data_IF_973067542181
#
_entry.id   IF_973067542181
#
_cell.length_a   1.000
_cell.length_b   1.000
_cell.length_c   1.000
_cell.angle_alpha   90.00
_cell.angle_beta   90.00
_cell.angle_gamma   90.00
#
_symmetry.space_group_name_H-M   'P 1'
#
loop_
_entity.id
_entity.type
_entity.pdbx_description
1 polymer ?
#
# COMPACT_ATOMS: atom_id res chain seq x y z
N UNK A 1 -7.72 22.47 15.10
CA UNK A 1 -6.57 20.71 14.73
C UNK A 1 -5.51 20.90 14.37
N UNK A 2 -4.41 20.37 14.82
CA UNK A 2 -2.67 20.62 14.72
C UNK A 2 -1.99 19.51 14.35
N UNK A 3 -0.88 19.23 13.82
CA UNK A 3 -0.06 17.93 13.53
C UNK A 3 0.25 17.54 15.43
N UNK A 4 -0.09 16.44 15.00
CA UNK A 4 0.35 15.27 16.35
C UNK A 4 -0.84 15.15 17.24
N UNK A 5 -1.67 15.63 16.65
CA UNK A 5 -3.02 15.28 17.67
C UNK A 5 -4.05 13.90 16.94
N UNK A 6 -4.61 13.46 17.89
CA UNK A 6 -5.42 12.31 17.59
C UNK A 6 -6.37 12.26 17.95
N UNK A 7 -7.48 11.44 17.05
CA UNK A 7 -8.66 11.56 17.00
C UNK A 7 -9.68 10.10 16.65
N UNK A 8 -11.02 10.05 17.15
CA UNK A 8 -11.47 9.20 16.97
C UNK A 8 -12.86 10.24 16.25
N UNK A 9 -13.35 9.20 15.12
CA UNK A 9 -14.69 9.89 14.00
C UNK A 9 -14.66 9.13 13.33
N UNK A 10 -15.94 9.21 12.45
CA UNK A 10 -17.02 8.87 11.73
C UNK A 10 -17.32 9.93 11.32
N UNK A 11 -18.22 9.36 9.65
CA UNK A 11 -18.98 9.77 8.68
C UNK A 11 -20.30 10.11 9.55
N UNK A 12 -20.93 11.37 9.12
CA UNK A 12 -21.75 11.83 9.34
C UNK A 12 -23.41 10.96 8.67
N UNK A 13 -22.86 10.62 7.30
CA UNK A 13 -23.58 10.17 6.24
C UNK A 13 -23.63 8.54 6.84
N UNK A 14 -24.76 8.17 7.40
CA UNK A 14 -25.09 6.96 7.47
C UNK A 14 -24.31 5.40 6.64
N UNK A 15 -25.13 5.90 5.14
CA UNK A 15 -24.69 4.98 4.48
C UNK A 15 -22.92 4.51 4.12
N UNK A 16 -22.42 5.60 4.24
CA UNK A 16 -20.89 5.94 4.34
C UNK A 16 -20.63 4.88 5.38
N UNK A 17 -20.93 5.53 6.65
CA UNK A 17 -20.62 5.10 8.00
C UNK A 17 -20.84 3.30 7.44
N UNK A 18 -22.30 2.68 7.71
CA UNK A 18 -21.99 1.25 7.14
C UNK A 18 -21.27 0.72 6.12
N UNK A 19 -21.22 0.72 5.28
CA UNK A 19 -20.12 0.59 4.33
C UNK A 19 -19.06 1.04 3.79
N UNK A 20 -18.45 1.34 4.83
CA UNK A 20 -16.83 2.13 5.11
C UNK A 20 -16.46 0.95 5.72
N UNK A 21 -14.88 0.33 5.81
CA UNK A 21 -14.39 -0.61 6.15
C UNK A 21 -13.91 -0.34 7.69
N UNK A 22 -15.15 1.29 8.48
CA UNK A 22 -14.44 1.26 9.96
C UNK A 22 -15.31 2.27 9.95
N UNK A 23 -15.97 3.74 10.26
CA UNK A 23 -16.79 4.80 10.93
C UNK A 23 -16.21 5.35 9.11
N UNK A 24 -15.97 4.96 8.22
CA UNK A 24 -16.79 6.15 7.33
C UNK A 24 -15.92 6.75 6.73
N UNK A 25 -14.75 7.71 7.50
CA UNK A 25 -14.33 8.70 8.00
C UNK A 25 -13.53 9.20 6.88
N UNK A 26 -12.80 8.08 6.20
CA UNK A 26 -11.77 8.28 5.21
C UNK A 26 -12.56 9.00 3.92
N UNK A 27 -13.45 8.17 3.76
CA UNK A 27 -14.68 8.51 2.16
C UNK A 27 -15.38 10.23 2.29
N UNK A 28 -15.32 10.01 3.44
CA UNK A 28 -16.99 11.48 4.05
C UNK A 28 -15.38 12.76 3.96
N UNK A 29 -14.55 12.23 4.55
CA UNK A 29 -12.73 13.20 4.64
C UNK A 29 -12.79 13.59 3.18
N UNK A 30 -12.79 12.89 2.19
CA UNK A 30 -12.07 13.05 0.74
C UNK A 30 -13.37 13.70 -0.37
N UNK A 31 -14.34 12.99 0.26
CA UNK A 31 -15.91 13.94 -0.52
C UNK A 31 -15.58 15.25 -0.32
N UNK A 32 -15.79 15.67 0.98
CA UNK A 32 -15.56 17.00 1.86
C UNK A 32 -14.98 17.95 1.30
N UNK A 33 -13.36 17.11 0.61
CA UNK A 33 -11.86 17.83 0.20
C UNK A 33 -12.72 18.45 -1.29
N UNK A 34 -13.12 17.43 -2.01
CA UNK A 34 -13.54 17.43 -3.18
C UNK A 34 -14.19 18.80 -3.43
N UNK A 35 -15.69 18.93 -2.45
CA UNK A 35 -16.85 19.41 -2.64
C UNK A 35 -16.47 21.16 -2.14
N UNK A 36 -15.60 20.90 -1.30
CA UNK A 36 -15.25 22.57 -0.52
C UNK A 36 -13.94 22.79 -1.43
N UNK A 37 -13.44 22.30 -2.99
CA UNK A 37 -12.83 22.60 -3.55
C UNK A 37 -10.97 23.00 -3.19
N UNK A 38 -10.90 21.98 -2.20
CA UNK A 38 -9.38 22.11 -1.24
C UNK A 38 -8.49 21.47 -2.11
N UNK A 39 -9.28 19.96 -3.19
CA UNK A 39 -8.30 19.71 -4.16
C UNK A 39 -9.00 19.91 -5.27
N UNK A 40 -8.37 19.23 -6.56
CA UNK A 40 -9.69 19.55 -7.56
C UNK A 40 -9.87 17.86 -8.19
N UNK A 41 -9.21 16.75 -7.32
CA UNK A 41 -9.41 16.05 -7.98
C UNK A 41 -9.72 14.74 -6.93
N UNK A 42 -10.03 13.54 -6.88
CA UNK A 42 -9.62 12.21 -5.84
C UNK A 42 -9.19 11.48 -6.18
N UNK A 43 -8.25 10.71 -6.01
CA UNK A 43 -8.41 8.98 -6.22
C UNK A 43 -8.86 7.77 -5.50
N UNK A 44 -9.52 6.99 -5.95
CA UNK A 44 -10.06 6.16 -5.49
C UNK A 44 -9.98 4.72 -6.10
N UNK A 45 -10.65 3.99 -5.55
CA UNK A 45 -10.56 2.58 -6.21
C UNK A 45 -12.37 2.39 -6.45
N UNK A 46 -12.59 2.49 -8.23
CA UNK A 46 -14.07 1.78 -8.50
C UNK A 46 -14.09 0.16 -8.15
N UNK A 47 -14.98 -0.40 -7.25
CA UNK A 47 -15.15 -1.11 -7.15
C UNK A 47 -15.79 -2.32 -8.71
N UNK A 48 -15.14 -2.96 -9.02
CA UNK A 48 -15.93 -3.90 -9.86
C UNK A 48 -16.92 -5.11 -9.14
N UNK A 49 -16.12 -5.78 -8.21
CA UNK A 49 -16.29 -7.09 -7.58
C UNK A 49 -15.11 -6.93 -6.15
N UNK A 50 -15.57 -7.77 -5.47
CA UNK A 50 -14.56 -8.06 -4.17
C UNK A 50 -13.18 -8.70 -4.58
N UNK A 51 -12.96 -8.65 -5.52
CA UNK A 51 -11.83 -9.19 -6.23
C UNK A 51 -10.76 -8.00 -7.58
N UNK A 52 -11.73 -7.20 -7.72
CA UNK A 52 -11.36 -6.23 -9.00
C UNK A 52 -11.77 -4.64 -8.38
N UNK A 53 -10.96 -3.94 -8.51
CA UNK A 53 -11.20 -2.63 -8.96
C UNK A 53 -10.28 -2.02 -9.51
N UNK A 54 -10.84 -1.07 -9.82
CA UNK A 54 -9.80 0.08 -10.91
C UNK A 54 -9.81 1.57 -10.50
N UNK A 55 -8.11 1.63 -10.67
CA UNK A 55 -7.90 3.10 -9.46
C UNK A 55 -8.73 4.10 -10.63
N UNK A 56 -9.16 5.16 -10.00
CA UNK A 56 -9.97 6.54 -11.07
C UNK A 56 -9.30 7.77 -10.42
N UNK A 57 -9.15 8.76 -10.89
CA UNK A 57 -9.04 10.01 -10.70
C UNK A 57 -10.68 10.83 -10.91
N UNK A 58 -11.03 11.08 -9.43
CA UNK A 58 -12.80 11.66 -10.21
C UNK A 58 -12.73 12.95 -9.61
N UNK A 59 -13.70 13.85 -9.86
CA UNK A 59 -14.22 15.22 -9.56
C UNK A 59 -15.84 14.99 -8.84
N UNK A 60 -16.10 13.92 -9.19
CA UNK A 60 -17.67 13.51 -8.75
C UNK A 60 -17.48 13.19 -7.39
N UNK A 61 -18.03 14.02 -6.52
CA UNK A 61 -18.09 13.66 -5.26
C UNK A 61 -19.29 12.49 -4.86
N UNK A 62 -19.93 11.93 -5.26
CA UNK A 62 -20.75 10.50 -5.76
C UNK A 62 -19.67 9.50 -5.88
N UNK A 63 -18.75 9.58 -6.99
CA UNK A 63 -18.08 8.27 -7.15
C UNK A 63 -16.91 8.28 -5.91
N UNK A 64 -16.82 9.26 -5.12
CA UNK A 64 -15.93 9.18 -4.12
C UNK A 64 -16.94 8.36 -3.00
N UNK A 65 -17.31 9.07 -2.54
CA UNK A 65 -19.05 8.09 -1.97
C UNK A 65 -19.17 7.15 -2.09
N UNK A 66 -19.12 6.36 -3.32
CA UNK A 66 -19.63 5.41 -3.54
C UNK A 66 -17.92 4.38 -3.67
N UNK A 67 -16.94 5.00 -3.04
CA UNK A 67 -15.84 3.72 -3.40
C UNK A 67 -15.69 3.59 -1.80
N UNK A 68 -16.81 3.58 -0.68
CA UNK A 68 -16.62 3.38 0.47
C UNK A 68 -16.32 1.95 0.48
N UNK A 69 -15.33 1.21 1.63
CA UNK A 69 -15.04 -0.03 2.09
C UNK A 69 -13.38 -0.30 1.70
N UNK A 70 -13.15 -1.54 2.46
CA UNK A 70 -12.10 -2.09 2.04
C UNK A 70 -11.77 -2.83 0.87
N UNK A 71 -10.81 -3.13 -0.10
CA UNK A 71 -10.68 -4.14 -0.56
C UNK A 71 -9.01 -4.58 -0.38
N UNK A 72 -8.96 -5.71 0.39
CA UNK A 72 -7.74 -6.22 0.62
C UNK A 72 -7.12 -7.33 -0.89
N UNK A 73 -7.64 -7.77 -1.29
CA UNK A 73 -7.64 -8.41 -2.89
C UNK A 73 -7.15 -7.83 -4.02
N UNK A 74 -7.34 -5.98 -3.66
CA UNK A 74 -6.75 -5.76 -4.76
C UNK A 74 -5.66 -4.48 -4.68
N UNK A 75 -4.54 -5.29 -5.05
CA UNK A 75 -3.12 -4.19 -5.20
C UNK A 75 -3.02 -3.21 -5.66
N UNK A 76 -3.15 -1.62 -5.86
CA UNK A 76 -3.17 -0.11 -5.97
C UNK A 76 -1.68 0.11 -6.74
N UNK A 77 -1.46 0.86 -7.36
CA UNK A 77 -0.34 1.67 -7.59
C UNK A 77 -0.96 3.07 -7.80
N UNK A 78 -1.15 4.28 -6.82
CA UNK A 78 -1.75 5.23 -7.33
C UNK A 78 -0.68 6.07 -6.79
N UNK A 79 0.37 5.95 -6.99
CA UNK A 79 1.72 6.98 -7.35
C UNK A 79 2.28 6.52 -9.06
N UNK A 80 1.59 5.79 -9.39
CA UNK A 80 2.15 5.78 -11.04
C UNK A 80 0.98 6.37 -11.94
N UNK A 81 -0.47 6.77 -10.93
CA UNK A 81 -1.23 6.86 -11.73
C UNK A 81 -1.30 8.55 -11.49
N UNK A 82 -1.03 9.25 -10.65
CA UNK A 82 -0.69 10.47 -10.43
C UNK A 82 0.31 11.22 -10.79
N UNK A 83 1.32 10.41 -11.44
CA UNK A 83 3.02 11.02 -11.62
C UNK A 83 2.69 11.99 -12.96
N UNK A 84 3.61 12.86 -13.08
CA UNK A 84 3.19 13.63 -13.89
C UNK A 84 2.13 14.46 -14.16
N UNK A 85 1.27 14.42 -13.22
CA UNK A 85 0.29 15.26 -13.42
C UNK A 85 -0.29 16.56 -12.44
N UNK A 86 -0.31 17.70 -13.46
CA UNK A 86 -0.97 19.27 -12.67
C UNK A 86 -2.05 19.27 -12.09
N UNK A 87 -2.63 18.07 -11.18
CA UNK A 87 -3.43 18.42 -9.96
C UNK A 87 -3.36 18.79 -9.00
N UNK A 88 -4.25 19.27 -8.17
CA UNK A 88 -4.38 19.10 -6.92
C UNK A 88 -5.00 18.04 -6.34
N UNK A 89 -4.36 16.99 -5.47
CA UNK A 89 -5.43 15.10 -5.41
C UNK A 89 -5.16 15.51 -3.61
N UNK A 90 -6.43 14.36 -3.67
CA UNK A 90 -6.22 13.81 -2.11
C UNK A 90 -6.51 12.34 -2.44
N UNK A 91 -5.82 11.15 -2.09
CA UNK A 91 -5.62 10.00 -2.05
C UNK A 91 -6.09 9.13 -0.87
N UNK A 92 -6.48 7.65 -0.58
CA UNK A 92 -6.08 6.91 0.50
C UNK A 92 -4.85 6.08 -0.05
N UNK A 93 -3.95 5.92 0.75
CA UNK A 93 -2.66 5.33 0.56
C UNK A 93 -2.24 4.27 1.60
N UNK A 94 -2.55 2.91 1.31
CA UNK A 94 -1.37 2.19 2.01
C UNK A 94 0.07 2.49 2.70
N UNK A 95 0.47 2.01 3.21
CA UNK A 95 2.17 2.34 3.58
C UNK A 95 2.85 2.02 2.49
N UNK A 96 2.92 1.20 1.70
CA UNK A 96 3.57 0.84 0.28
C UNK A 96 3.61 2.32 -0.53
N UNK A 97 1.61 2.51 -0.84
CA UNK A 97 1.65 3.71 -1.71
C UNK A 97 2.05 5.05 -1.27
N UNK A 98 2.60 5.38 -0.02
CA UNK A 98 2.54 6.49 0.56
C UNK A 98 4.20 6.96 0.40
N UNK A 99 4.83 5.36 0.47
CA UNK A 99 5.77 6.06 0.24
C UNK A 99 6.63 5.84 -1.12
N UNK A 100 5.74 5.18 -2.12
CA UNK A 100 6.01 5.27 -3.30
C UNK A 100 5.65 7.13 -3.75
N UNK A 101 4.60 7.50 -3.46
CA UNK A 101 4.34 9.06 -4.15
C UNK A 101 5.46 10.03 -3.38
N UNK A 102 5.56 9.36 -2.03
CA UNK A 102 7.69 10.44 -1.37
C UNK A 102 8.41 9.92 -2.76
N UNK A 103 8.60 9.08 -3.01
CA UNK A 103 9.69 8.84 -3.98
C UNK A 103 9.66 9.41 -5.13
N UNK A 104 8.51 9.24 -5.72
CA UNK A 104 8.23 10.29 -6.94
C UNK A 104 7.97 11.61 -6.93
N UNK A 105 7.86 12.14 -5.62
CA UNK A 105 8.04 13.84 -5.17
C UNK A 105 9.48 14.19 -5.21
N UNK A 106 10.47 13.32 -4.14
CA UNK A 106 11.89 13.32 -4.27
C UNK A 106 12.57 13.18 -5.98
N UNK A 107 11.84 12.61 -6.79
CA UNK A 107 12.40 12.63 -8.43
C UNK A 107 11.38 14.04 -9.16
N UNK A 108 10.83 14.58 -8.51
CA UNK A 108 10.02 15.83 -9.11
C UNK A 108 8.54 15.51 -10.39
N UNK A 109 8.49 13.83 -10.12
CA UNK A 109 7.44 13.49 -11.04
C UNK A 109 5.82 13.47 -10.25
N UNK A 110 5.81 13.85 -8.73
CA UNK A 110 4.84 14.36 -8.35
C UNK A 110 5.44 15.61 -7.45
N UNK A 111 4.03 16.63 -7.55
CA UNK A 111 4.46 17.57 -6.53
C UNK A 111 3.89 17.48 -5.27
N UNK A 112 4.38 17.11 -4.18
CA UNK A 112 3.83 16.80 -2.48
C UNK A 112 2.90 18.43 -1.95
N UNK A 113 3.07 19.18 -2.82
CA UNK A 113 2.55 20.33 -2.03
C UNK A 113 1.45 20.22 -2.27
N UNK A 114 0.74 19.81 -3.59
CA UNK A 114 -0.45 19.48 -4.16
C UNK A 114 -1.22 18.43 -4.16
N UNK A 115 -0.48 17.56 -3.25
CA UNK A 115 -0.77 15.80 -2.83
C UNK A 115 -1.30 15.79 -1.54
N UNK A 116 -2.27 15.39 -0.92
CA UNK A 116 -3.10 15.05 0.21
C UNK A 116 -2.85 13.97 0.27
N UNK A 117 -2.02 12.81 1.38
CA UNK A 117 -1.84 11.95 1.39
C UNK A 117 -2.49 11.24 2.75
N UNK A 118 -3.92 10.50 2.58
CA UNK A 118 -4.67 9.80 4.05
C UNK A 118 -3.78 8.05 3.82
N UNK A 119 -3.25 8.17 4.74
CA UNK A 119 -2.84 6.98 5.11
C UNK A 119 -3.72 6.43 5.92
N UNK A 120 -3.58 4.61 5.08
CA UNK A 120 -4.61 3.56 5.80
C UNK A 120 -3.70 2.63 6.46
N UNK A 121 -3.82 2.33 7.97
CA UNK A 121 -3.39 1.10 8.72
C UNK A 121 -3.40 0.09 7.83
N UNK A 122 -2.46 -1.01 7.70
CA UNK A 122 -2.75 -1.84 6.90
C UNK A 122 -1.82 -3.22 7.22
N UNK A 123 -2.69 -4.31 7.36
CA UNK A 123 -2.21 -5.76 8.00
C UNK A 123 -1.23 -6.68 6.81
N UNK A 124 -2.05 -5.88 5.76
CA UNK A 124 -1.32 -6.68 4.18
C UNK A 124 -2.84 -7.17 3.30
N UNK A 125 -2.01 -7.04 1.98
CA UNK A 125 -2.75 -7.19 1.17
C UNK A 125 -2.66 -8.47 0.51
N UNK A 126 -3.61 -9.37 -0.23
CA UNK A 126 -3.58 -10.40 -0.95
C UNK A 126 -3.66 -10.27 -2.37
N UNK A 127 -3.14 -11.29 -3.04
CA UNK A 127 -3.18 -11.60 -4.42
C UNK A 127 -4.76 -11.90 -5.29
N UNK A 128 -5.25 -11.53 -6.12
CA UNK A 128 -6.57 -11.27 -6.24
C UNK A 128 -7.10 -13.27 -6.78
N UNK A 129 -5.63 -13.02 -7.91
CA UNK A 129 -5.96 -14.80 -8.30
C UNK A 129 -5.44 -16.08 -7.33
N UNK A 130 -4.94 -15.80 -6.44
CA UNK A 130 -4.35 -16.90 -5.43
C UNK A 130 -5.62 -16.48 -4.17
N UNK A 131 -5.97 -15.35 -4.12
CA UNK A 131 -7.41 -15.40 -3.15
C UNK A 131 -8.55 -16.17 -4.24
N UNK A 132 -8.47 -16.11 -5.17
CA UNK A 132 -9.92 -16.69 -5.45
C UNK A 132 -9.53 -18.16 -5.52
N UNK A 133 -8.10 -18.99 -5.90
CA UNK A 133 -8.32 -20.04 -5.46
C UNK A 133 -7.66 -20.20 -4.22
N UNK A 134 -7.62 -19.62 -3.16
CA UNK A 134 -8.06 -20.26 -1.83
C UNK A 134 -9.28 -20.20 -1.55
N UNK A 135 -10.15 -19.60 -1.94
CA UNK A 135 -11.96 -19.58 -1.88
C UNK A 135 -11.99 -21.21 -1.58
N UNK A 136 -11.55 -21.68 -2.88
CA UNK A 136 -12.20 -22.91 -3.78
C UNK A 136 -11.97 -23.72 -2.67
N UNK A 137 -10.02 -23.66 -2.27
CA UNK A 137 -9.59 -24.92 -1.85
C UNK A 137 -9.94 -25.07 -0.44
N UNK A 138 -9.40 -23.50 0.33
CA UNK A 138 -9.46 -23.66 1.80
C UNK A 138 -11.09 -23.28 2.50
N UNK A 139 -11.53 -22.53 1.93
CA UNK A 139 -12.82 -21.96 2.15
C UNK A 139 -14.13 -23.54 1.62
N UNK A 140 -13.44 -23.73 0.68
CA UNK A 140 -15.09 -24.51 0.24
C UNK A 140 -15.86 -24.00 -0.80
N UNK A 141 -15.57 -22.57 -0.67
CA UNK A 141 -16.88 -21.85 -1.56
C UNK A 141 -16.04 -21.08 -2.77
N UNK A 142 -17.03 -21.21 -3.49
CA UNK A 142 -17.20 -20.08 -4.57
C UNK A 142 -16.93 -18.74 -4.82
N UNK A 143 -16.04 -18.16 -5.30
CA UNK A 143 -15.49 -16.76 -5.69
C UNK A 143 -16.36 -15.72 -5.96
N UNK A 144 -17.33 -16.16 -7.03
CA UNK A 144 -18.92 -15.61 -6.91
C UNK A 144 -19.66 -15.53 -6.52
N UNK A 145 -19.92 -16.31 -4.91
CA UNK A 145 -20.61 -16.63 -3.80
C UNK A 145 -20.28 -15.09 -3.05
N UNK A 146 -19.00 -14.57 -2.80
CA UNK A 146 -18.50 -13.68 -2.01
C UNK A 146 -19.38 -12.48 -2.51
N UNK A 147 -20.05 -11.92 -1.33
CA UNK A 147 -20.55 -10.38 -1.42
C UNK A 147 -19.52 -9.60 -0.28
N UNK A 148 -18.95 -10.04 0.90
CA UNK A 148 -18.19 -9.22 2.13
C UNK A 148 -16.71 -9.94 2.16
N UNK A 149 -15.72 -9.22 2.73
CA UNK A 149 -14.81 -9.58 3.19
C UNK A 149 -14.26 -8.75 4.71
N UNK A 150 -13.78 -8.71 5.37
CA UNK A 150 -12.80 -8.32 6.56
C UNK A 150 -12.03 -9.39 7.21
N UNK A 151 -11.05 -8.19 7.93
CA UNK A 151 -10.13 -8.81 8.76
C UNK A 151 -9.87 -8.98 10.05
N UNK A 152 -11.18 -9.80 11.05
CA UNK A 152 -10.55 -9.41 12.54
C UNK A 152 -10.02 -10.15 13.26
N UNK A 153 -9.62 -10.01 14.25
CA UNK A 153 -8.63 -11.00 14.79
C UNK A 153 -7.99 -11.76 14.58
N UNK A 154 -6.97 -11.08 13.50
CA UNK A 154 -6.24 -12.47 12.72
C UNK A 154 -6.51 -13.41 12.20
N UNK A 155 -8.16 -13.32 11.35
CA UNK A 155 -8.95 -14.17 10.72
C UNK A 155 -9.22 -13.68 9.43
N UNK A 156 -9.70 -14.18 8.27
CA UNK A 156 -9.86 -13.49 7.07
C UNK A 156 -11.05 -14.14 7.04
N UNK A 157 -12.07 -13.52 6.82
CA UNK A 157 -13.55 -13.75 7.24
C UNK A 157 -14.05 -13.22 5.52
N UNK A 158 -15.09 -14.28 5.03
CA UNK A 158 -15.55 -14.11 3.55
C UNK A 158 -17.16 -14.48 4.37
N UNK A 159 -17.93 -13.46 3.97
CA UNK A 159 -19.49 -13.74 3.91
C UNK A 159 -19.90 -13.72 2.62
N UNK A 160 -20.95 -15.06 2.24
CA UNK A 160 -21.50 -15.36 1.00
C UNK A 160 -22.88 -14.82 0.90
N UNK A 161 -23.28 -14.93 -0.19
CA UNK A 161 -25.16 -14.20 -0.73
C UNK A 161 -25.91 -14.81 -0.29
N UNK A 162 -25.74 -16.10 0.38
CA UNK A 162 -26.96 -17.16 1.35
C UNK A 162 -26.56 -16.36 3.29
N UNK A 163 -25.59 -15.60 2.69
CA UNK A 163 -25.61 -14.75 4.37
C UNK A 163 -24.71 -15.83 5.68
N UNK A 164 -23.91 -16.78 5.17
CA UNK A 164 -22.61 -17.83 5.37
C UNK A 164 -21.60 -16.81 6.06
N UNK A 165 -21.05 -16.63 7.00
CA UNK A 165 -19.80 -16.29 7.69
C UNK A 165 -18.79 -17.44 7.44
N UNK A 166 -17.68 -17.43 6.57
CA UNK A 166 -16.57 -18.36 6.35
C UNK A 166 -15.02 -17.89 7.03
N UNK A 167 -14.97 -18.14 8.26
CA UNK A 167 -13.64 -17.49 8.80
C UNK A 167 -12.44 -18.93 8.64
N UNK A 168 -10.89 -18.28 8.21
CA UNK A 168 -9.79 -19.01 8.45
C UNK A 168 -9.04 -18.63 9.73
N UNK A 169 -7.77 -18.97 9.84
CA UNK A 169 -7.07 -18.30 10.63
C UNK A 169 -5.70 -17.43 9.80
N UNK A 170 -5.07 -16.41 9.43
CA UNK A 170 -4.42 -15.64 8.56
C UNK A 170 -2.96 -16.79 8.58
N UNK A 171 -2.43 -16.87 9.26
CA UNK A 171 -1.32 -17.59 10.06
C UNK A 171 -1.43 -19.40 9.22
N UNK A 172 -2.46 -19.95 9.49
CA UNK A 172 -2.93 -21.67 9.18
C UNK A 172 -3.15 -20.91 7.28
N UNK A 173 -3.61 -19.94 6.81
CA UNK A 173 -3.60 -19.72 5.11
C UNK A 173 -2.28 -19.56 4.48
N UNK A 174 -1.36 -18.62 5.50
CA UNK A 174 0.00 -18.57 4.98
C UNK A 174 1.10 -19.63 4.90
N UNK A 175 0.77 -20.97 5.83
CA UNK A 175 1.03 -22.08 6.36
C UNK A 175 1.19 -23.26 4.75
N UNK A 176 -0.46 -22.96 4.28
CA UNK A 176 -0.51 -23.52 3.25
C UNK A 176 -0.24 -22.54 1.76
N UNK A 177 0.73 -21.66 1.94
CA UNK A 177 1.04 -20.88 0.80
C UNK A 177 -0.78 -19.98 0.37
N UNK A 178 -1.39 -19.83 0.72
CA UNK A 178 -1.93 -18.90 0.77
C UNK A 178 -2.13 -17.48 1.45
N UNK A 179 -3.17 -16.75 1.58
CA UNK A 179 -3.25 -15.58 2.36
C UNK A 179 -2.49 -14.02 1.82
N UNK A 180 -2.25 -13.51 2.50
CA UNK A 180 -1.16 -12.39 2.39
C UNK A 180 0.16 -12.07 1.22
N UNK A 181 0.14 -11.45 0.51
CA UNK A 181 1.20 -11.23 -0.51
C UNK A 181 2.70 -11.56 0.35
N UNK A 182 3.35 -12.41 -0.35
CA UNK A 182 4.87 -12.18 0.36
C UNK A 182 5.36 -10.74 0.70
N UNK A 183 5.70 -9.75 -0.19
CA UNK A 183 5.73 -8.49 0.23
C UNK A 183 5.42 -8.32 1.55
N UNK A 184 3.85 -8.12 1.82
CA UNK A 184 3.20 -7.75 2.63
C UNK A 184 3.02 -8.53 3.99
N UNK A 185 3.61 -9.52 3.83
CA UNK A 185 3.92 -10.69 5.04
C UNK A 185 5.54 -10.07 6.20
N UNK A 186 6.21 -9.34 5.42
CA UNK A 186 7.57 -9.00 5.85
C UNK A 186 7.01 -7.42 6.04
N UNK A 187 6.63 -6.78 5.36
CA UNK A 187 6.35 -4.93 5.95
C UNK A 187 6.39 -5.12 6.66
N UNK A 188 7.57 -3.21 7.93
CA UNK A 188 7.06 -3.06 8.65
C UNK A 188 6.52 -1.47 8.88
N UNK A 189 6.00 -1.54 7.67
CA UNK A 189 5.35 0.04 7.66
C UNK A 189 3.46 -0.25 7.87
N UNK A 190 3.41 -0.22 8.86
CA UNK A 190 1.85 -0.91 9.48
C UNK A 190 1.00 0.05 9.87
N UNK A 191 1.43 1.54 10.39
CA UNK A 191 1.10 2.74 10.98
C UNK A 191 1.38 3.95 9.55
N UNK A 192 1.33 4.30 8.36
CA UNK A 192 1.99 5.20 7.57
C UNK A 192 1.93 6.73 7.90
N UNK A 193 2.85 6.95 9.24
CA UNK A 193 2.93 7.79 9.83
C UNK A 193 3.72 8.91 8.99
N UNK A 194 4.10 8.39 7.77
CA UNK A 194 4.88 9.58 6.57
C UNK A 194 3.80 10.12 6.12
N UNK A 195 1.79 9.91 5.89
CA UNK A 195 1.34 10.42 5.19
C UNK A 195 1.22 11.40 5.70
N UNK A 196 -0.03 12.47 5.41
CA UNK A 196 -0.64 13.74 6.07
C UNK A 196 -1.32 13.22 7.40
N UNK A 197 -1.72 12.65 7.04
CA UNK A 197 -3.30 11.80 8.33
C UNK A 197 -3.25 10.37 8.03
N UNK A 198 -3.13 9.84 9.43
CA UNK A 198 -3.36 8.15 9.21
C UNK A 198 -4.12 7.78 10.02
N UNK A 199 -5.13 6.62 9.65
CA UNK A 199 -6.02 6.57 9.63
C UNK A 199 -6.18 5.38 10.02
N UNK A 200 -7.66 4.56 10.67
CA UNK A 200 -7.87 3.04 10.65
C UNK A 200 -8.91 2.54 11.55
N UNK A 201 -8.86 1.50 11.79
CA UNK A 201 -9.94 0.91 12.67
C UNK A 201 -8.83 0.14 14.14
N UNK A 202 -7.38 0.23 14.59
CA UNK A 202 -6.74 -0.05 15.14
C UNK A 202 -6.41 1.24 16.27
N UNK A 203 -7.12 0.65 17.47
CA UNK A 203 -6.89 1.80 18.90
C UNK A 203 -8.83 2.49 18.98
N UNK A 204 -9.54 1.97 17.92
CA UNK A 204 -10.97 1.95 18.34
C UNK A 204 -11.55 1.01 19.36
N UNK A 205 -12.34 1.42 20.41
CA UNK A 205 -12.59 0.32 21.80
C UNK A 205 -14.23 0.70 21.68
N UNK A 206 -15.04 -0.14 22.68
CA UNK A 206 -16.40 -0.11 23.12
C UNK A 206 -17.12 -0.27 21.78
N UNK A 207 -18.19 0.63 21.91
CA UNK A 207 -19.89 1.03 20.99
C UNK A 207 -19.26 1.16 19.67
N UNK A 208 -17.86 1.84 19.30
CA UNK A 208 -16.97 2.59 18.56
C UNK A 208 -16.91 1.73 17.09
N UNK A 209 -16.36 0.38 18.29
CA UNK A 209 -15.54 -0.36 16.85
C UNK A 209 -16.26 -0.95 16.08
N UNK A 210 -15.80 -1.28 14.94
CA UNK A 210 -16.21 -1.23 13.59
C UNK A 210 -16.97 -0.16 13.06
N UNK A 211 -17.60 1.16 13.80
CA UNK A 211 -18.01 2.01 13.75
C UNK A 211 -17.75 3.78 13.44
N UNK A 212 -16.36 3.63 13.81
CA UNK A 212 -15.27 4.76 14.18
C UNK A 212 -13.82 4.56 13.46
N UNK A 213 -13.00 5.47 13.14
CA UNK A 213 -11.42 5.62 12.88
C UNK A 213 -10.88 6.22 13.42
N UNK A 214 -10.06 5.59 13.92
CA UNK A 214 -8.91 6.39 14.80
C UNK A 214 -7.90 7.27 13.71
N UNK A 215 -7.94 8.13 14.04
CA UNK A 215 -6.79 9.13 13.74
C UNK A 215 -5.85 10.12 14.10
N UNK A 216 -4.51 10.19 13.26
CA UNK A 216 -3.55 10.54 14.15
C UNK A 216 -2.86 11.59 12.82
N UNK A 217 -3.12 12.87 13.37
CA UNK A 217 -2.70 13.89 12.25
C UNK A 217 -1.05 14.32 12.35
N UNK A 218 -0.59 13.60 11.17
CA UNK A 218 1.20 13.80 10.72
C UNK A 218 1.82 15.31 10.26
N UNK A 219 0.72 15.84 9.25
CA UNK A 219 0.89 17.07 8.80
C UNK A 219 0.21 18.30 8.82
N UNK A 220 0.63 19.82 8.53
CA UNK A 220 -0.38 20.62 8.33
C UNK A 220 -1.50 20.61 7.62
N UNK A 221 -1.30 19.89 6.08
CA UNK A 221 -2.28 19.26 5.01
C UNK A 221 -3.35 18.34 5.78
N UNK A 222 -2.54 17.38 6.44
CA UNK A 222 -3.70 16.92 7.16
C UNK A 222 -4.60 16.98 8.28
N UNK A 223 -4.18 17.82 9.10
CA UNK A 223 -4.91 19.06 9.91
C UNK A 223 -6.07 19.17 8.95
N UNK A 224 -5.36 20.46 8.29
CA UNK A 224 -6.79 21.05 7.01
C UNK A 224 -7.42 20.01 6.17
N UNK A 225 -7.22 18.88 5.85
CA UNK A 225 -7.85 18.08 5.52
C UNK A 225 -9.08 17.06 6.34
N UNK A 226 -9.23 17.30 7.69
CA UNK A 226 -9.53 16.58 8.64
C UNK A 226 -10.98 18.45 9.31
N UNK A 227 -10.61 19.05 9.04
CA UNK A 227 -10.78 20.88 9.65
C UNK A 227 -12.03 20.93 8.69
N UNK A 228 -11.89 20.56 7.15
CA UNK A 228 -12.41 20.65 6.35
C UNK A 228 -13.58 19.84 6.22
N UNK A 229 -13.27 18.82 6.59
CA UNK A 229 -14.54 18.01 6.78
C UNK A 229 -15.38 17.86 8.13
N UNK A 230 -15.06 18.60 9.00
CA UNK A 230 -15.71 18.70 10.22
C UNK A 230 -16.51 19.63 9.95
N UNK A 231 -15.68 21.18 9.05
CA UNK A 231 -16.39 22.13 8.90
C UNK A 231 -17.55 21.93 8.30
N UNK A 232 -17.45 21.65 6.65
CA UNK A 232 -18.37 21.02 6.03
C UNK A 232 -19.76 20.10 6.27
N UNK A 233 -19.63 19.25 8.06
CA UNK A 233 -20.17 18.51 8.14
C UNK A 233 -20.14 17.27 7.56
N UNK A 234 -19.47 16.85 7.15
CA UNK A 234 -19.23 15.33 6.44
C UNK A 234 -18.88 14.26 7.71
N UNK A 235 -18.26 14.58 8.64
CA UNK A 235 -17.27 13.87 9.72
C UNK A 235 -17.69 14.48 11.14
N UNK A 236 -18.25 13.76 12.03
CA UNK A 236 -17.59 14.24 13.63
C UNK A 236 -16.43 13.27 14.45
N UNK A 237 -15.78 14.17 14.76
CA UNK A 237 -14.82 13.38 15.84
C UNK A 237 -14.73 13.71 17.61
N UNK A 238 -14.04 12.91 17.79
CA UNK A 238 -13.94 12.75 19.29
C UNK A 238 -12.27 12.59 19.72
N UNK A 239 -11.79 13.32 21.27
CA UNK A 239 -10.85 12.88 21.53
C UNK A 239 -10.66 11.23 21.26
N UNK A 240 -9.62 10.64 21.53
CA UNK A 240 -9.84 9.35 21.95
C UNK A 240 -9.77 9.02 23.12
N UNK A 241 -9.72 7.78 23.62
CA UNK A 241 -9.28 7.52 25.00
C UNK A 241 -8.10 6.73 25.10
N UNK A 242 -7.14 7.33 26.29
CA UNK A 242 -6.45 7.25 26.57
C UNK A 242 -5.72 5.14 26.45
N UNK A 243 -6.27 4.65 26.50
CA UNK A 243 -6.38 3.25 26.27
C UNK A 243 -6.79 2.77 24.50
N UNK A 244 -7.58 3.53 24.30
CA UNK A 244 -7.51 3.98 22.88
C UNK A 244 -6.13 3.93 22.18
N UNK A 245 -5.49 4.55 22.28
CA UNK A 245 -4.21 5.24 22.34
C UNK A 245 -3.21 4.18 22.65
N UNK A 246 -3.28 3.67 23.70
CA UNK A 246 -2.06 2.28 24.36
C UNK A 246 -2.26 1.16 23.05
N UNK A 247 -3.73 0.42 22.91
CA UNK A 247 -4.18 -0.04 21.99
C UNK A 247 -3.30 -0.18 20.84
N UNK A 248 -3.64 0.79 20.01
CA UNK A 248 -3.50 1.23 18.49
C UNK A 248 -1.69 0.96 18.57
N UNK A 249 -0.94 1.52 19.51
CA UNK A 249 0.54 1.60 20.06
C UNK A 249 0.75 -0.07 20.02
N UNK A 250 -0.06 -0.73 20.64
CA UNK A 250 0.43 -2.17 20.95
C UNK A 250 0.26 -2.95 19.62
N UNK A 251 -1.07 -2.81 18.80
CA UNK A 251 -1.18 -3.64 17.83
C UNK A 251 -0.56 -2.83 16.73
N UNK A 252 0.16 -2.08 16.17
CA UNK A 252 1.19 -1.54 15.60
C UNK A 252 2.28 -2.40 16.02
N UNK A 253 2.97 -2.22 17.22
CA UNK A 253 4.25 -2.82 17.59
C UNK A 253 4.05 -4.70 17.01
N UNK A 254 2.96 -5.30 17.59
CA UNK A 254 2.77 -6.82 17.57
C UNK A 254 2.70 -6.98 16.02
N UNK A 255 2.15 -5.47 14.85
CA UNK A 255 2.20 -6.09 13.60
C UNK A 255 3.44 -6.10 12.68
N UNK A 256 4.56 -4.87 13.21
CA UNK A 256 5.89 -4.88 13.33
C UNK A 256 6.46 -5.71 13.64
N UNK A 257 6.98 -6.17 14.38
CA UNK A 257 7.27 -7.59 15.23
C UNK A 257 7.12 -9.04 14.48
N UNK A 258 5.97 -9.20 13.80
CA UNK A 258 5.35 -10.53 12.78
C UNK A 258 6.24 -9.72 11.77
N UNK A 259 6.34 -8.58 11.12
CA UNK A 259 6.65 -8.33 9.76
C UNK A 259 8.40 -8.57 9.92
N UNK A 260 8.91 -8.05 10.89
CA UNK A 260 10.73 -8.90 11.45
C UNK A 260 10.56 -10.23 11.26
N UNK A 261 9.59 -11.01 12.42
CA UNK A 261 9.68 -12.38 12.16
C UNK A 261 9.77 -12.97 10.54
N UNK A 262 8.71 -12.67 9.33
CA UNK A 262 8.57 -12.99 8.51
C UNK A 262 9.66 -12.19 7.96
N UNK A 263 10.26 -11.03 7.97
CA UNK A 263 11.84 -10.81 7.35
C UNK A 263 13.11 -11.63 7.41
N UNK A 264 13.25 -12.37 8.80
CA UNK A 264 14.30 -12.99 9.02
C UNK A 264 13.93 -14.46 9.04
N UNK A 265 12.50 -15.26 7.82
CA UNK A 265 11.99 -16.11 7.75
C UNK A 265 12.35 -16.43 5.94
N UNK A 266 12.28 -14.88 5.32
CA UNK A 266 12.67 -15.17 4.02
C UNK A 266 13.72 -14.41 2.99
N UNK A 267 14.55 -13.57 4.01
CA UNK A 267 15.97 -13.37 3.77
C UNK A 267 16.94 -13.47 4.59
N UNK A 268 16.88 -14.99 4.29
CA UNK A 268 18.66 -15.68 4.57
C UNK A 268 19.51 -15.17 4.15
N UNK A 269 20.35 -15.02 4.81
CA UNK A 269 21.88 -14.74 4.38
C UNK A 269 22.55 -16.14 2.95
N UNK A 270 22.77 -15.60 2.20
CA UNK A 270 23.77 -16.54 1.72
C UNK A 270 25.13 -16.80 1.47
N UNK A 271 25.90 -17.56 2.08
CA UNK A 271 27.28 -17.57 2.23
C UNK A 271 28.36 -17.74 0.95
N UNK A 272 27.68 -18.42 0.22
CA UNK A 272 28.36 -19.13 -1.41
C UNK A 272 27.28 -19.22 -1.84
N UNK A 273 28.19 -18.65 -3.35
CA UNK A 273 27.28 -18.76 -4.94
C UNK A 273 26.34 -18.20 -4.73
N UNK A 274 25.86 -16.55 -4.44
CA UNK A 274 25.32 -15.47 -4.40
C UNK A 274 24.58 -15.39 -6.00
N UNK A 275 26.27 -15.45 -6.17
CA UNK A 275 25.60 -15.02 -8.05
C UNK A 275 25.13 -15.89 -9.12
N UNK A 276 24.97 -17.09 -8.56
CA UNK A 276 24.53 -18.25 -9.47
C UNK A 276 23.44 -18.26 -8.50
N UNK A 277 22.96 -18.43 -7.64
CA UNK A 277 21.34 -18.03 -7.27
C UNK A 277 20.51 -16.89 -7.63
N UNK A 278 21.33 -15.88 -7.58
CA UNK A 278 20.60 -14.64 -8.53
C UNK A 278 20.63 -15.27 -10.24
N UNK A 279 21.69 -15.85 -10.89
CA UNK A 279 21.74 -16.70 -12.64
C UNK A 279 20.30 -17.41 -12.28
N UNK A 280 20.03 -17.94 -11.58
CA UNK A 280 19.53 -19.62 -11.48
C UNK A 280 18.07 -18.87 -11.50
N UNK A 281 17.60 -17.94 -10.77
CA UNK A 281 15.89 -17.16 -10.30
C UNK A 281 15.55 -16.51 -11.40
N UNK A 282 16.95 -16.53 -12.53
CA UNK A 282 16.40 -15.27 -13.07
C UNK A 282 16.55 -15.69 -15.01
N UNK A 283 17.42 -17.08 -14.92
CA UNK A 283 17.52 -17.50 -16.16
C UNK A 283 16.11 -17.50 -16.82
N UNK A 284 15.03 -17.89 -16.16
CA UNK A 284 13.86 -17.65 -17.11
C UNK A 284 13.47 -16.72 -17.47
N UNK A 285 13.80 -15.37 -17.55
CA UNK A 285 13.41 -13.90 -17.73
C UNK A 285 12.94 -13.67 -19.19
N UNK A 286 11.90 -13.34 -19.89
CA UNK A 286 11.87 -13.06 -21.32
C UNK A 286 11.99 -11.54 -21.24
N UNK A 287 13.18 -10.67 -21.05
CA UNK A 287 12.99 -9.53 -20.52
C UNK A 287 11.84 -8.51 -20.86
N UNK A 288 10.57 -8.84 -20.70
CA UNK A 288 9.48 -8.20 -21.31
C UNK A 288 8.93 -6.75 -20.61
N UNK A 289 9.68 -6.45 -19.03
CA UNK A 289 10.03 -5.13 -19.01
C UNK A 289 8.63 -4.59 -18.07
N UNK A 290 8.03 -5.53 -17.70
CA UNK A 290 6.20 -6.02 -17.51
C UNK A 290 6.89 -5.23 -15.70
N UNK A 291 8.14 -5.78 -15.25
CA UNK A 291 8.58 -5.14 -13.70
C UNK A 291 8.85 -4.13 -13.38
N UNK A 292 9.57 -3.24 -14.57
CA UNK A 292 9.89 -1.81 -14.78
C UNK A 292 8.63 -0.73 -15.37
N UNK A 293 7.66 -1.71 -16.02
CA UNK A 293 6.77 -0.52 -15.76
C UNK A 293 5.59 -0.56 -14.52
N UNK A 294 5.33 -1.51 -13.46
CA UNK A 294 4.76 -1.24 -13.05
C UNK A 294 5.19 -0.30 -11.67
N UNK A 295 6.53 -0.66 -11.57
CA UNK A 295 7.86 -0.13 -10.60
C UNK A 295 7.14 1.37 -9.71
N UNK A 296 6.79 1.81 -9.10
CA UNK A 296 6.14 2.80 -8.49
C UNK A 296 7.15 3.61 -7.92
N UNK A 297 8.88 3.10 -8.11
CA UNK A 297 9.49 4.23 -7.74
C UNK A 297 10.38 4.59 -8.76
N UNK A 298 10.07 4.08 -9.85
CA UNK A 298 10.84 4.42 -11.01
C UNK A 298 10.29 5.63 -11.59
N UNK A 299 10.92 6.22 -12.30
CA UNK A 299 10.39 7.74 -12.37
C UNK A 299 10.83 7.80 -13.73
N UNK A 300 11.62 7.57 -14.63
CA UNK A 300 12.52 7.08 -15.96
C UNK A 300 11.56 7.05 -17.26
N UNK A 301 10.09 7.14 -17.06
CA UNK A 301 8.96 7.38 -17.81
C UNK A 301 9.38 5.83 -19.12
N UNK A 302 8.50 6.12 -20.47
CA UNK A 302 8.16 5.23 -21.33
C UNK A 302 10.38 5.43 -22.01
N UNK A 303 10.69 6.54 -21.97
CA UNK A 303 12.17 6.85 -22.86
C UNK A 303 13.06 6.04 -21.98
N UNK A 304 13.21 4.95 -21.15
CA UNK A 304 14.04 4.58 -19.95
C UNK A 304 14.82 3.47 -21.25
N UNK A 305 16.18 3.63 -21.10
CA UNK A 305 17.26 2.32 -22.31
C UNK A 305 17.31 1.38 -21.22
N UNK A 306 16.78 1.54 -19.85
CA UNK A 306 17.16 0.13 -19.09
C UNK A 306 16.54 -1.25 -20.02
N UNK A 307 15.13 -0.96 -20.41
CA UNK A 307 14.69 -2.10 -20.91
C UNK A 307 14.79 -2.34 -22.41
N UNK A 308 16.32 -1.31 -23.26
CA UNK A 308 16.36 -1.98 -24.21
C UNK A 308 17.96 -2.39 -23.61
N UNK A 309 18.40 -2.66 -22.66
CA UNK A 309 19.67 -3.70 -22.34
C UNK A 309 19.61 -4.55 -22.58
N UNK A 310 19.06 -5.61 -23.34
CA UNK A 310 18.94 -6.81 -23.33
C UNK A 310 18.62 -6.61 -24.73
N UNK A 311 19.66 -8.32 -25.78
CA UNK A 311 19.43 -8.17 -27.02
C UNK A 311 18.50 -10.23 -26.76
N UNK A 312 17.73 -9.94 -27.95
CA UNK A 312 16.75 -11.55 -27.92
C UNK A 312 17.82 -12.55 -28.53
N UNK A 313 18.90 -12.64 -28.77
CA UNK A 313 19.89 -13.78 -29.11
C UNK A 313 21.07 -13.61 -27.93
N UNK A 314 20.91 -13.07 -26.94
CA UNK A 314 21.73 -13.02 -25.66
C UNK A 314 21.31 -14.36 -24.90
N UNK A 315 22.53 -15.17 -24.61
CA UNK A 315 22.78 -16.45 -23.62
C UNK A 315 22.86 -16.16 -22.57
N UNK A 316 22.64 -14.81 -21.92
CA UNK A 316 23.07 -14.41 -20.76
C UNK A 316 22.06 -14.47 -19.97
N UNK A 317 21.64 -15.72 -18.81
CA UNK A 317 21.02 -15.93 -17.81
C UNK A 317 20.53 -14.76 -17.22
N UNK A 318 21.73 -13.48 -17.11
CA UNK A 318 21.33 -12.50 -16.03
C UNK A 318 21.97 -11.19 -17.15
N UNK A 319 20.52 -10.76 -17.93
CA UNK A 319 21.20 -9.78 -18.93
C UNK A 319 21.56 -8.13 -18.26
N UNK A 320 21.64 -7.21 -19.45
CA UNK A 320 22.10 -5.97 -18.18
C UNK A 320 20.90 -5.33 -17.88
N UNK A 321 20.04 -5.84 -18.24
CA UNK A 321 18.91 -4.59 -17.65
C UNK A 321 18.36 -5.25 -15.68
N UNK A 322 18.92 -6.48 -15.48
CA UNK A 322 18.65 -7.19 -13.99
C UNK A 322 19.63 -6.44 -13.41
N UNK A 323 20.84 -6.18 -14.07
CA UNK A 323 21.76 -5.28 -13.28
C UNK A 323 21.40 -3.45 -13.23
N UNK A 324 21.48 -3.44 -14.16
CA UNK A 324 20.53 -1.59 -13.72
C UNK A 324 19.67 -1.50 -12.98
N UNK A 325 18.81 -2.87 -13.07
CA UNK A 325 17.52 -2.67 -12.53
C UNK A 325 17.87 -2.88 -10.75
N UNK A 326 18.79 -3.53 -10.17
CA UNK A 326 19.31 -3.52 -8.87
C UNK A 326 19.73 -2.54 -8.04
N UNK A 327 21.02 -1.84 -9.37
CA UNK A 327 21.64 -0.86 -9.25
C UNK A 327 20.25 0.16 -8.87
N UNK A 328 19.72 1.14 -9.32
CA UNK A 328 18.35 1.86 -9.66
C UNK A 328 17.44 1.92 -8.65
N UNK A 329 17.46 0.29 -8.26
CA UNK A 329 16.29 0.14 -6.66
C UNK A 329 17.03 -0.20 -5.55
N UNK A 330 18.64 -0.38 -5.26
CA UNK A 330 19.35 -0.01 -4.75
C UNK A 330 19.30 0.78 -3.30
N UNK A 331 18.63 1.53 -3.34
CA UNK A 331 17.82 2.76 -2.16
C UNK A 331 16.55 2.81 -2.50
N UNK A 332 16.00 2.91 -3.41
CA UNK A 332 14.71 3.28 -3.79
C UNK A 332 13.33 2.02 -3.57
N UNK A 333 13.97 0.92 -3.54
CA UNK A 333 13.19 -0.10 -3.26
C UNK A 333 12.35 -0.33 -1.99
N UNK A 334 10.56 0.04 -2.18
CA UNK A 334 10.16 0.08 -0.83
C UNK A 334 9.24 -1.83 -0.53
N UNK A 335 9.50 -2.40 -1.32
CA UNK A 335 9.40 -4.03 -1.17
C UNK A 335 8.03 -3.97 -1.23
N UNK A 336 7.13 -3.36 -2.73
CA UNK A 336 5.59 -3.26 -2.69
C UNK A 336 5.00 -4.80 -3.22
N UNK A 337 5.63 -5.17 -3.92
CA UNK A 337 5.22 -6.73 -4.52
C UNK A 337 4.67 -6.66 -6.20
N UNK A 338 4.83 -5.20 -6.90
CA UNK A 338 4.08 -4.99 -7.82
C UNK A 338 5.01 -5.98 -8.74
N UNK A 339 5.95 -5.55 -9.17
CA UNK A 339 6.75 -6.45 -10.20
C UNK A 339 7.16 -8.19 -9.95
N UNK A 340 6.58 -8.64 -8.66
CA UNK A 340 6.17 -10.14 -8.62
C UNK A 340 4.76 -10.18 -9.03
N UNK A 341 4.16 -9.56 -8.50
CA UNK A 341 2.85 -9.56 -9.43
C UNK A 341 2.51 -9.82 -10.59
N UNK A 342 3.51 -9.22 -11.16
CA UNK A 342 3.38 -8.73 -12.80
C UNK A 342 4.17 -9.74 -13.92
N UNK A 343 5.00 -10.23 -13.30
CA UNK A 343 5.77 -11.63 -14.14
C UNK A 343 5.21 -12.38 -14.43
N UNK A 344 5.23 -12.99 -15.70
CA UNK A 344 4.52 -13.80 -16.47
C UNK A 344 5.45 -15.48 -16.01
N UNK A 345 6.08 -15.11 -15.84
CA UNK A 345 7.38 -15.91 -15.50
C UNK A 345 7.73 -16.44 -13.96
N UNK A 346 6.40 -16.20 -13.00
CA UNK A 346 6.78 -16.45 -11.60
C UNK A 346 7.96 -15.97 -10.77
N UNK A 347 9.06 -15.18 -11.47
CA UNK A 347 9.80 -14.87 -10.69
C UNK A 347 9.93 -13.63 -9.44
N UNK A 348 10.39 -14.28 -8.37
CA UNK A 348 10.18 -13.42 -6.95
C UNK A 348 10.98 -12.40 -7.26
N UNK A 349 10.63 -11.25 -8.09
CA UNK A 349 11.42 -10.22 -8.20
C UNK A 349 11.59 -9.38 -7.12
N UNK A 350 10.37 -9.16 -6.67
CA UNK A 350 10.99 -8.18 -5.29
C UNK A 350 11.70 -8.78 -4.16
N UNK A 351 11.18 -10.34 -3.95
CA UNK A 351 12.63 -10.99 -2.91
C UNK A 351 13.91 -10.57 -3.65
N UNK A 352 14.05 -10.77 -4.94
CA UNK A 352 15.58 -10.18 -5.42
C UNK A 352 16.00 -8.72 -5.26
N UNK A 353 15.67 -7.91 -5.37
CA UNK A 353 15.37 -6.58 -5.60
C UNK A 353 15.72 -6.26 -3.96
N UNK A 354 15.16 -6.71 -3.05
CA UNK A 354 15.02 -6.69 -2.00
C UNK A 354 15.99 -7.46 -1.01
N UNK A 355 16.71 -8.42 -1.46
CA UNK A 355 18.01 -9.12 -1.27
C UNK A 355 18.93 -7.97 -1.54
N UNK A 356 19.19 -7.64 -2.61
CA UNK A 356 20.18 -6.81 -2.61
C UNK A 356 19.70 -5.09 -2.19
N UNK A 357 18.80 -4.48 -2.05
CA UNK A 357 18.78 -3.19 -1.24
C UNK A 357 18.56 -3.26 -0.09
N UNK A 358 18.51 -3.80 1.03
CA UNK A 358 18.30 -4.43 2.42
C UNK A 358 19.06 -4.07 2.84
N UNK A 359 20.71 -4.85 2.18
CA UNK A 359 21.65 -4.18 3.34
C UNK A 359 22.49 -3.08 2.76
N UNK A 360 22.09 -2.28 1.84
CA UNK A 360 22.52 -0.99 1.22
C UNK A 360 21.58 -0.38 2.21
N UNK A 361 19.92 -0.10 2.56
CA UNK A 361 19.27 0.92 3.35
C UNK A 361 19.75 0.72 4.18
N UNK A 362 19.91 -0.46 4.91
CA UNK A 362 20.73 -0.75 6.31
C UNK A 362 22.13 0.19 6.43
N UNK A 363 22.80 0.21 5.63
CA UNK A 363 23.86 0.66 5.74
C UNK A 363 24.39 1.81 5.78
N UNK A 364 23.19 2.58 4.79
CA UNK A 364 23.35 3.94 4.35
C UNK A 364 22.27 4.61 5.71
N UNK A 365 21.22 4.09 6.49
CA UNK A 365 20.12 4.40 7.40
C UNK A 365 19.11 4.80 6.52
N UNK A 366 18.70 4.50 5.88
CA UNK A 366 17.87 5.11 4.55
C UNK A 366 16.61 3.79 4.25
N UNK A 367 15.49 4.58 4.34
CA UNK A 367 14.33 3.74 4.27
C UNK A 367 13.38 4.93 3.33
N UNK A 368 13.53 3.96 2.05
CA UNK A 368 12.93 5.06 1.35
C UNK A 368 11.58 5.51 1.07
N UNK A 369 11.29 6.20 1.03
CA UNK A 369 9.38 7.19 0.70
C UNK A 369 9.30 7.33 2.21
N UNK A 370 9.90 7.16 3.86
CA UNK A 370 10.01 7.73 5.11
C UNK A 370 9.49 9.35 5.48
N UNK A 371 10.80 9.96 4.68
CA UNK A 371 11.33 11.96 4.85
C UNK A 371 11.30 12.03 3.46
N UNK A 372 12.11 13.36 2.93
CA UNK A 372 11.66 13.71 2.38
C UNK A 372 13.66 13.54 1.80
N UNK A 373 14.40 12.61 2.38
CA UNK A 373 15.84 12.94 2.16
C UNK A 373 16.22 12.30 0.83
N UNK A 374 16.76 12.61 0.54
CA UNK A 374 17.84 12.39 -0.99
C UNK A 374 17.42 10.84 -1.22
N UNK A 375 17.60 10.39 -2.26
CA UNK A 375 18.14 8.92 -2.08
C UNK A 375 19.60 9.14 -2.27
N UNK A 376 20.54 8.01 -1.46
CA UNK A 376 21.86 8.55 -1.21
C UNK A 376 22.32 8.16 -2.72
N UNK A 377 21.63 7.02 -3.77
CA UNK A 377 22.52 7.08 -5.09
C UNK A 377 21.95 8.34 -5.66
N UNK A 378 20.98 9.11 -5.42
CA UNK A 378 20.54 9.94 -6.37
C UNK A 378 21.62 11.13 -5.87
N UNK A 379 21.93 11.50 -4.80
CA UNK A 379 22.70 12.57 -3.99
C UNK A 379 24.26 12.98 -4.89
N UNK A 380 24.47 11.68 -5.18
CA UNK A 380 25.80 11.92 -6.69
C UNK A 380 25.45 13.32 -7.46
N UNK A 381 24.80 13.98 -7.38
CA UNK A 381 25.08 15.63 -7.68
C UNK A 381 26.16 15.94 -7.27
N UNK A 382 27.19 16.01 -7.78
CA UNK A 382 28.52 16.93 -7.28
C UNK A 382 27.98 18.02 -6.69
N UNK A 383 28.67 18.19 -5.39
CA UNK A 383 28.35 19.68 -5.17
C UNK A 383 29.20 20.59 -6.28
N UNK A 384 28.26 21.00 -6.84
CA UNK A 384 28.91 22.01 -7.86
C UNK A 384 28.72 23.50 -7.80
#
# INVERSE_FOLDING_TARGET
MQKGEMYVGWSTKEDVRKRGGSGGLVTSMLAAALEKKLVDAVVVLKKINEFEAVPIITSDVNEVLNSAGSLHSVPSNFAKLIADRKLKVALPAKGCDARAIIEQGKRNAINLDNTFIVGLNCGGSMHPVVTREMLEVMYKIKPEDVHGEEIEKGKLIFETKDGKEHAITIDELEEKGYGRRESCRYCTIKVPNNSDIACGNWGVIGDLVGKATFVEINSEKGAKLLQNAVDAGYVQVQKPDEKGVAIRAKIKGVMEDLGKKWKGKIFVPIENGRLEYFRKELEHCIDCGACKTVCPTCSCGAVSKCTEYHLRGDAYKMSMYHLVRFTHLADACIGCGQCTDVCPVDIPLTRLYRMFANPIQEQLKYEPGMDMRKPPYFEVKLNE
#
